data_IF_634318345408
#
_entry.id   IF_634318345408
#
_cell.length_a   1.000
_cell.length_b   1.000
_cell.length_c   1.000
_cell.angle_alpha   90.00
_cell.angle_beta   90.00
_cell.angle_gamma   90.00
#
_symmetry.space_group_name_H-M   'P 1'
#
loop_
_entity.id
_entity.type
_entity.pdbx_description
1 polymer ?
#
# COMPACT_ATOMS: atom_id res chain seq x y z
N UNK A 1 -31.17 50.73 26.78
CA UNK A 1 -30.97 50.67 25.58
C UNK A 1 -29.91 49.48 25.75
N UNK A 2 -30.48 48.22 25.41
CA UNK A 2 -29.12 46.97 25.77
C UNK A 2 -29.22 46.80 23.93
N UNK A 3 -27.64 46.47 23.67
CA UNK A 3 -27.60 46.08 22.36
C UNK A 3 -27.13 44.80 22.23
N UNK A 4 -28.17 44.07 21.36
CA UNK A 4 -27.80 42.54 21.25
C UNK A 4 -26.30 42.11 20.43
N UNK A 5 -25.51 41.82 20.59
CA UNK A 5 -24.73 41.10 20.00
C UNK A 5 -24.92 39.78 19.33
N UNK A 6 -25.58 39.57 17.67
CA UNK A 6 -25.49 38.44 17.55
C UNK A 6 -24.10 38.54 16.67
N UNK A 7 -23.42 37.20 17.26
CA UNK A 7 -22.81 36.16 16.82
C UNK A 7 -23.45 35.35 15.71
N UNK A 8 -22.75 35.39 14.45
CA UNK A 8 -23.23 34.39 13.04
C UNK A 8 -21.67 33.47 13.62
N UNK A 9 -22.28 32.41 13.71
CA UNK A 9 -21.05 31.01 13.67
C UNK A 9 -21.20 30.59 12.47
N UNK A 10 -20.56 30.90 11.22
CA UNK A 10 -20.36 30.17 10.11
C UNK A 10 -19.68 28.68 10.48
N UNK A 11 -20.29 27.51 9.91
CA UNK A 11 -20.15 25.91 10.41
C UNK A 11 -19.26 26.41 8.74
N UNK A 12 -18.10 25.91 8.77
CA UNK A 12 -17.11 25.35 7.61
C UNK A 12 -17.81 23.81 7.42
N UNK A 13 -18.41 23.48 6.89
CA UNK A 13 -18.35 22.48 6.40
C UNK A 13 -17.19 21.80 5.58
N UNK A 14 -16.45 21.33 5.96
CA UNK A 14 -15.69 20.14 5.68
C UNK A 14 -15.82 18.87 4.74
N UNK A 15 -16.31 18.91 3.48
CA UNK A 15 -16.43 17.91 2.63
C UNK A 15 -15.39 17.27 2.49
N UNK A 16 -15.42 15.88 2.83
CA UNK A 16 -14.02 15.04 2.25
C UNK A 16 -14.01 15.44 1.05
N UNK A 17 -12.91 15.62 0.74
CA UNK A 17 -12.59 14.93 -1.05
C UNK A 17 -12.43 13.76 -0.94
N UNK A 18 -13.12 13.16 -1.74
CA UNK A 18 -13.12 12.03 -2.40
C UNK A 18 -12.18 12.17 -3.55
N UNK A 19 -11.09 11.22 -2.97
CA UNK A 19 -9.70 11.23 -3.88
C UNK A 19 -10.50 10.12 -5.24
N UNK A 20 -11.02 10.80 -6.54
CA UNK A 20 -11.16 9.63 -7.25
C UNK A 20 -10.13 8.36 -7.87
N UNK A 21 -9.86 7.26 -7.57
CA UNK A 21 -9.11 6.54 -8.28
C UNK A 21 -9.43 6.74 -9.37
N UNK A 22 -8.41 6.97 -9.60
CA UNK A 22 -8.18 7.22 -11.89
C UNK A 22 -8.37 6.25 -12.42
N UNK A 23 -9.71 5.97 -13.13
CA UNK A 23 -10.44 4.65 -13.69
C UNK A 23 -9.05 4.21 -14.63
N UNK A 24 -7.27 3.63 -14.21
CA UNK A 24 -6.24 2.90 -14.85
C UNK A 24 -7.03 1.83 -15.17
N UNK A 25 -7.05 1.77 -16.66
CA UNK A 25 -7.23 1.02 -17.73
C UNK A 25 -6.11 -0.23 -17.51
N UNK A 26 -6.84 -1.37 -17.18
CA UNK A 26 -5.66 -2.23 -17.04
C UNK A 26 -5.57 -2.90 -18.30
N UNK A 27 -4.42 -3.39 -18.71
CA UNK A 27 -3.93 -3.74 -20.49
C UNK A 27 -4.81 -5.17 -20.53
N UNK A 28 -4.26 -5.84 -21.87
CA UNK A 28 -5.31 -6.89 -22.00
C UNK A 28 -4.84 -8.30 -21.50
N UNK A 29 -2.88 -7.87 -21.18
CA UNK A 29 -2.31 -8.82 -20.44
C UNK A 29 -2.79 -9.11 -19.07
N UNK A 30 -3.24 -7.88 -18.19
CA UNK A 30 -3.06 -8.32 -17.19
C UNK A 30 -3.91 -8.67 -16.94
N UNK A 31 -5.09 -8.14 -17.37
CA UNK A 31 -6.38 -9.05 -17.60
C UNK A 31 -6.77 -10.71 -17.43
N UNK A 32 -5.80 -10.86 -18.77
CA UNK A 32 -6.02 -12.20 -18.93
C UNK A 32 -5.18 -13.07 -17.51
N UNK A 33 -3.97 -12.70 -17.08
CA UNK A 33 -3.46 -12.79 -15.55
C UNK A 33 -4.38 -13.25 -14.76
N UNK A 34 -4.91 -12.01 -14.50
CA UNK A 34 -5.93 -12.05 -13.20
C UNK A 34 -6.97 -12.87 -13.47
N UNK A 35 -7.95 -13.20 -14.63
CA UNK A 35 -8.81 -14.35 -15.00
C UNK A 35 -8.27 -15.54 -15.02
N UNK A 36 -6.91 -15.93 -14.78
CA UNK A 36 -6.13 -17.15 -15.00
C UNK A 36 -5.90 -17.29 -13.61
N UNK A 37 -6.12 -16.39 -12.48
CA UNK A 37 -6.10 -16.99 -10.97
C UNK A 37 -4.56 -15.95 -10.32
N UNK A 38 -4.06 -15.78 -11.18
CA UNK A 38 -2.54 -14.35 -10.67
C UNK A 38 -3.41 -13.41 -10.16
N UNK A 39 -3.54 -13.37 -8.75
CA UNK A 39 -4.17 -12.47 -8.26
C UNK A 39 -5.31 -12.67 -6.12
N UNK A 40 -4.83 -12.29 -5.22
CA UNK A 40 -5.03 -12.24 -4.23
C UNK A 40 -6.32 -12.01 -3.95
N UNK A 41 -7.26 -12.83 -4.24
CA UNK A 41 -8.96 -12.45 -4.50
C UNK A 41 -9.22 -12.76 -2.38
N UNK A 42 -8.68 -12.91 -1.36
CA UNK A 42 -9.05 -12.35 -0.03
C UNK A 42 -8.37 -11.27 0.45
N UNK A 43 -7.75 -10.22 -0.64
CA UNK A 43 -7.13 -9.11 -0.26
C UNK A 43 -8.53 -7.95 -0.93
N UNK A 44 -9.42 -8.41 -2.23
CA UNK A 44 -9.91 -7.66 -3.01
C UNK A 44 -10.31 -6.49 -2.06
N UNK A 45 -11.55 -6.90 -1.24
CA UNK A 45 -12.12 -6.12 -0.58
C UNK A 45 -11.93 -4.73 0.19
N UNK A 46 -10.17 -5.21 0.87
CA UNK A 46 -9.57 -4.00 1.67
C UNK A 46 -8.90 -3.12 0.45
N UNK A 47 -7.88 -3.80 -0.63
CA UNK A 47 -7.64 -2.84 -1.21
C UNK A 47 -8.67 -1.95 -1.90
N UNK A 48 -9.79 -2.15 -2.03
CA UNK A 48 -11.00 -1.71 -3.13
C UNK A 48 -11.61 -0.70 -1.69
N UNK A 49 -11.50 -0.69 0.07
CA UNK A 49 -11.99 -0.43 0.67
C UNK A 49 -10.85 0.74 0.87
N UNK A 50 -9.72 0.49 0.36
CA UNK A 50 -8.33 1.68 0.22
C UNK A 50 -8.55 2.70 -0.92
N UNK A 51 -9.11 2.43 -1.66
CA UNK A 51 -9.91 3.18 -3.43
C UNK A 51 -8.14 2.92 -4.35
N UNK A 52 -7.66 1.59 -3.77
CA UNK A 52 -6.89 1.38 -4.87
C UNK A 52 -6.99 0.49 -6.33
N UNK A 53 -6.54 0.77 -7.40
CA UNK A 53 -6.99 -0.07 -8.63
C UNK A 53 -7.38 -1.50 -7.83
N UNK A 54 -8.35 -2.32 -8.09
CA UNK A 54 -7.95 -3.74 -7.22
C UNK A 54 -7.61 -4.21 -8.14
N UNK A 55 -8.01 -4.48 -9.74
CA UNK A 55 -7.39 -5.27 -10.65
C UNK A 55 -5.63 -5.39 -10.61
N UNK A 56 -4.82 -4.10 -10.53
CA UNK A 56 -3.65 -4.39 -10.14
C UNK A 56 -3.14 -4.47 -9.13
N UNK A 57 -3.71 -3.80 -7.73
CA UNK A 57 -3.30 -4.43 -6.77
C UNK A 57 -3.38 -5.67 -5.88
N UNK A 58 -4.64 -6.27 -6.89
CA UNK A 58 -4.39 -8.18 -6.68
C UNK A 58 -3.19 -8.86 -7.11
N UNK A 59 -3.06 -8.47 -8.27
CA UNK A 59 -2.06 -8.64 -9.07
C UNK A 59 -0.78 -8.74 -8.71
N UNK A 60 -0.14 -7.03 -7.86
CA UNK A 60 0.53 -6.80 -7.24
C UNK A 60 0.37 -7.91 -6.49
N UNK A 61 0.11 -8.10 -5.33
CA UNK A 61 0.19 -8.73 -4.24
C UNK A 61 0.47 -10.34 -4.74
N UNK A 62 0.30 -10.61 -5.49
CA UNK A 62 0.42 -11.67 -6.25
C UNK A 62 1.84 -12.07 -6.77
N UNK A 63 2.01 -11.34 -8.26
CA UNK A 63 3.56 -11.17 -8.18
C UNK A 63 4.53 -11.05 -6.96
N UNK A 64 4.51 -10.05 -5.80
CA UNK A 64 5.68 -9.60 -5.49
C UNK A 64 5.80 -10.38 -4.23
N UNK A 65 4.58 -10.95 -3.39
CA UNK A 65 4.39 -12.17 -2.29
C UNK A 65 3.92 -13.35 -2.58
N UNK A 66 3.05 -13.64 -3.58
CA UNK A 66 2.19 -14.64 -3.39
C UNK A 66 1.14 -14.68 -2.10
N UNK A 67 0.16 -13.46 -1.86
CA UNK A 67 -0.24 -13.16 -1.15
C UNK A 67 -0.16 -13.03 0.39
N UNK A 68 1.26 -13.22 0.36
CA UNK A 68 2.10 -13.44 1.94
C UNK A 68 2.11 -11.88 2.51
N UNK A 69 1.35 -12.01 3.69
CA UNK A 69 1.08 -10.75 4.83
C UNK A 69 2.38 -10.28 5.02
N UNK A 70 3.11 -11.11 5.70
CA UNK A 70 4.73 -11.44 6.42
C UNK A 70 5.91 -11.40 5.30
N UNK A 71 5.56 -11.45 3.91
CA UNK A 71 6.70 -12.00 3.23
C UNK A 71 7.71 -11.18 3.56
N UNK A 72 8.90 -11.65 3.07
CA UNK A 72 10.26 -10.85 3.53
C UNK A 72 11.46 -11.87 2.04
N UNK A 73 12.30 -10.72 2.08
CA UNK A 73 13.19 -11.25 0.96
C UNK A 73 14.04 -11.94 1.81
N UNK A 74 14.48 -13.12 2.87
CA UNK A 74 15.12 -13.55 2.88
C UNK A 74 14.91 -15.41 3.45
N UNK A 75 16.37 -16.09 4.19
CA UNK A 75 16.48 -17.39 4.35
C UNK A 75 16.99 -17.75 5.20
N UNK A 76 17.17 -18.88 5.61
CA UNK A 76 17.65 -19.21 6.28
C UNK A 76 18.68 -19.59 6.56
N UNK A 77 19.87 -19.53 7.90
CA UNK A 77 20.92 -20.38 7.62
C UNK A 77 21.61 -21.48 7.88
N UNK A 78 22.00 -22.31 7.78
CA UNK A 78 22.46 -23.52 8.68
C UNK A 78 22.77 -23.35 10.18
N UNK A 79 22.88 -21.94 10.49
CA UNK A 79 22.96 -21.92 12.15
C UNK A 79 21.21 -21.71 12.61
N UNK A 80 20.34 -21.63 11.31
CA UNK A 80 19.05 -21.14 11.96
C UNK A 80 18.94 -19.57 12.32
N UNK A 81 20.11 -18.98 11.72
CA UNK A 81 19.42 -17.32 11.38
C UNK A 81 18.57 -17.02 10.32
N UNK A 82 18.31 -16.04 10.37
CA UNK A 82 17.64 -14.97 9.71
C UNK A 82 18.29 -14.55 8.80
N UNK A 83 18.73 -14.72 7.48
CA UNK A 83 19.87 -13.64 6.49
C UNK A 83 18.70 -13.24 5.74
N UNK A 84 18.47 -12.07 5.60
CA UNK A 84 18.21 -10.97 4.40
C UNK A 84 18.37 -10.97 3.20
N UNK A 85 17.63 -11.06 2.17
CA UNK A 85 18.59 -11.09 1.12
C UNK A 85 18.30 -9.63 0.37
N UNK A 86 19.56 -9.20 0.27
CA UNK A 86 19.57 -7.42 0.05
C UNK A 86 19.54 -7.29 -1.32
N UNK A 87 19.02 -6.09 -1.62
CA UNK A 87 19.05 -6.08 -3.11
C UNK A 87 20.60 -5.34 -3.36
N UNK A 88 20.71 -5.19 -4.47
CA UNK A 88 21.95 -4.75 -4.91
C UNK A 88 22.41 -3.56 -4.38
N UNK A 89 21.81 -2.63 -4.03
CA UNK A 89 21.95 -1.18 -3.43
C UNK A 89 22.06 -1.28 -1.62
N UNK A 90 21.94 -2.41 -1.36
CA UNK A 90 21.61 -2.57 0.06
C UNK A 90 20.31 -2.42 1.11
N UNK A 91 19.23 -2.13 -0.06
CA UNK A 91 18.07 -2.08 0.20
C UNK A 91 17.11 -3.72 0.73
N UNK A 92 16.31 -3.72 0.96
CA UNK A 92 15.09 -4.72 0.90
C UNK A 92 13.65 -4.53 0.90
N UNK A 93 12.96 -5.49 0.62
CA UNK A 93 11.52 -5.30 0.36
C UNK A 93 10.92 -6.37 1.59
N UNK A 94 9.29 -6.01 1.80
CA UNK A 94 8.78 -5.97 2.62
C UNK A 94 7.41 -6.31 2.76
N UNK A 95 6.81 -7.10 3.27
CA UNK A 95 4.97 -7.44 3.18
C UNK A 95 4.54 -8.04 1.60
N UNK A 96 2.92 -7.77 1.96
CA UNK A 96 2.32 -8.25 0.99
C UNK A 96 2.85 -7.62 -0.89
N UNK A 97 2.93 -6.23 -0.60
CA UNK A 97 3.19 -5.41 -1.57
C UNK A 97 4.55 -4.84 -1.62
N UNK A 98 5.73 -5.76 -1.32
CA UNK A 98 7.14 -5.51 -1.31
C UNK A 98 7.65 -4.08 -1.13
N UNK A 99 6.87 -3.49 -0.17
CA UNK A 99 7.64 -2.35 0.35
C UNK A 99 9.14 -2.25 0.25
N UNK A 100 10.04 -1.28 -0.27
CA UNK A 100 11.34 -1.56 0.12
C UNK A 100 11.82 -0.70 0.92
N UNK A 101 12.96 -1.12 1.66
CA UNK A 101 13.35 -0.51 2.77
C UNK A 101 13.88 0.97 2.84
N UNK A 102 13.79 1.93 1.64
CA UNK A 102 14.14 3.29 1.32
C UNK A 102 13.35 4.22 1.64
N UNK A 103 11.85 3.46 1.68
CA UNK A 103 10.99 3.88 2.84
C UNK A 103 10.76 4.11 3.65
N UNK A 104 12.29 4.33 4.61
CA UNK A 104 11.98 4.33 6.74
C UNK A 104 11.39 5.24 6.79
N UNK A 105 11.64 6.43 6.58
CA UNK A 105 11.47 7.58 7.09
C UNK A 105 9.47 8.11 6.52
N UNK A 106 9.17 7.25 5.27
CA UNK A 106 8.01 7.84 4.99
C UNK A 106 6.56 6.41 6.07
N UNK A 107 7.40 5.00 5.86
CA UNK A 107 7.29 4.07 6.31
C UNK A 107 6.65 4.62 8.34
N UNK A 108 7.83 5.47 8.72
CA UNK A 108 7.37 5.36 10.76
C UNK A 108 6.27 6.85 10.18
N UNK A 109 6.16 7.76 9.53
CA UNK A 109 5.21 9.12 9.35
C UNK A 109 3.94 8.15 9.51
N UNK A 110 3.70 6.82 8.55
CA UNK A 110 2.28 6.56 8.15
C UNK A 110 1.53 5.32 9.00
N UNK A 111 2.78 4.39 9.57
CA UNK A 111 2.89 3.47 10.23
C UNK A 111 2.83 3.70 11.85
N UNK A 112 3.40 4.87 12.68
CA UNK A 112 4.25 4.80 13.64
C UNK A 112 4.74 3.91 14.18
N UNK A 113 5.83 3.35 13.57
CA UNK A 113 6.90 2.72 13.83
C UNK A 113 7.77 2.15 12.76
N UNK A 114 8.71 1.40 13.04
CA UNK A 114 10.01 1.48 11.93
C UNK A 114 9.66 0.07 10.63
N UNK A 115 10.40 -0.29 10.10
CA UNK A 115 10.34 -1.07 8.68
C UNK A 115 9.40 -2.10 9.45
N UNK A 116 9.49 -2.87 10.50
CA UNK A 116 9.06 -4.45 10.92
C UNK A 116 7.29 -4.00 10.62
N UNK A 117 7.13 -2.65 10.49
CA UNK A 117 5.86 -2.53 10.57
C UNK A 117 5.01 -2.38 9.55
N UNK A 118 6.01 -3.23 8.08
CA UNK A 118 5.75 -3.57 7.10
C UNK A 118 4.91 -4.55 6.89
N UNK A 119 5.35 -5.52 7.98
CA UNK A 119 4.73 -6.97 7.66
C UNK A 119 3.06 -7.37 8.37
N UNK A 120 2.81 -5.86 8.56
CA UNK A 120 1.84 -6.34 9.49
C UNK A 120 0.72 -5.47 7.97
N UNK A 121 -0.34 -6.25 7.62
CA UNK A 121 -0.89 -6.11 6.61
C UNK A 121 -1.69 -4.30 6.45
N UNK A 122 -1.86 -4.10 7.60
CA UNK A 122 -2.48 -2.75 7.89
C UNK A 122 -1.66 -1.95 7.84
N UNK A 123 -0.64 -1.58 7.77
CA UNK A 123 0.78 -0.59 7.94
C UNK A 123 1.05 -1.23 6.17
N UNK A 124 1.45 -2.07 5.57
CA UNK A 124 1.51 -2.18 4.13
C UNK A 124 0.96 -2.04 3.25
N UNK A 125 -0.33 -2.33 3.68
CA UNK A 125 -1.72 -1.55 2.78
C UNK A 125 -1.54 0.20 2.29
N UNK A 126 -1.43 0.72 4.03
CA UNK A 126 -1.60 2.43 4.11
C UNK A 126 -0.16 2.58 3.25
N UNK A 127 0.96 1.86 3.66
CA UNK A 127 2.09 2.60 2.53
C UNK A 127 1.67 2.48 1.34
N UNK A 128 1.22 0.98 0.73
CA UNK A 128 1.04 1.28 -0.82
C UNK A 128 -0.07 2.32 -1.29
N UNK A 129 -0.99 2.97 -0.41
CA UNK A 129 -2.09 4.16 -1.07
C UNK A 129 -1.21 5.19 -0.97
N UNK A 130 -0.05 5.92 -0.03
CA UNK A 130 0.98 6.61 -0.13
C UNK A 130 1.27 6.68 -1.24
N UNK A 131 2.22 5.45 -1.82
CA UNK A 131 3.15 5.25 -2.76
C UNK A 131 2.28 5.30 -4.16
N UNK A 132 1.15 4.60 -4.29
CA UNK A 132 0.21 5.00 -5.52
C UNK A 132 -0.24 6.47 -5.79
N UNK A 133 -0.66 7.54 -4.23
CA UNK A 133 -0.80 8.60 -4.44
C UNK A 133 0.60 9.40 -5.06
N UNK A 134 1.58 8.87 -4.69
CA UNK A 134 3.16 9.86 -4.82
C UNK A 134 3.50 9.76 -6.54
N UNK A 135 3.45 8.11 -6.30
CA UNK A 135 3.74 8.04 -8.20
C UNK A 135 3.05 6.66 -8.99
N UNK A 136 1.90 6.54 -8.59
CA UNK A 136 1.25 6.04 -9.31
C UNK A 136 1.61 4.68 -8.98
N UNK A 137 1.49 4.02 -10.17
CA UNK A 137 2.08 1.72 -10.46
C UNK A 137 3.45 1.94 -10.93
N UNK A 138 3.94 2.95 -11.05
CA UNK A 138 5.51 3.15 -11.25
C UNK A 138 6.17 2.23 -10.21
N UNK A 139 6.35 2.11 -8.90
CA UNK A 139 6.86 1.53 -8.31
C UNK A 139 6.57 0.93 -8.20
N UNK A 140 5.73 -0.34 -8.46
CA UNK A 140 5.80 -1.75 -9.41
C UNK A 140 5.77 -1.95 -10.48
N UNK A 141 6.69 -1.04 -11.46
CA UNK A 141 6.79 -1.35 -12.90
C UNK A 141 5.56 -1.86 -13.91
N UNK A 142 4.55 -0.64 -13.57
CA UNK A 142 3.88 -0.43 -14.77
C UNK A 142 3.42 0.86 -15.24
#
# INVERSE_FOLDING_TARGET
MKKFCVVIFALVLFTPTVVQAHDVVAPAWLLKRVANGDRCRKLEPAIAAAGLPVTFFTYIAFRESRCRVGAVNARWNKQGKIVWTLNRDGTFDSGVFQINSSWRTKTREVCGGGLEQLLKWKCNLRMAVELYGDGGLHHWGF
#
